data_IF_033188187888
#
_entry.id   IF_033188187888
#
_cell.length_a   1.000
_cell.length_b   1.000
_cell.length_c   1.000
_cell.angle_alpha   90.00
_cell.angle_beta   90.00
_cell.angle_gamma   90.00
#
_symmetry.space_group_name_H-M   'P 1'
#
loop_
_entity.id
_entity.type
_entity.pdbx_description
1 polymer ?
#
# COMPACT_ATOMS: atom_id res chain seq x y z
N UNK A 1 -61.92 15.14 43.73
CA UNK A 1 -60.47 14.54 43.37
C UNK A 1 -60.21 15.83 42.27
N UNK A 2 -58.77 16.50 41.88
CA UNK A 2 -58.77 17.89 40.59
C UNK A 2 -58.20 17.24 40.42
N UNK A 3 -58.69 17.86 38.61
CA UNK A 3 -57.78 17.71 37.49
C UNK A 3 -56.74 17.48 37.68
N UNK A 4 -55.58 17.96 38.11
CA UNK A 4 -54.59 18.13 38.01
C UNK A 4 -53.55 16.53 38.64
N UNK A 5 -54.30 16.06 39.62
CA UNK A 5 -53.60 15.09 40.27
C UNK A 5 -53.47 14.00 39.11
N UNK A 6 -55.25 13.59 37.72
CA UNK A 6 -54.96 12.51 36.95
C UNK A 6 -54.08 13.25 35.63
N UNK A 7 -53.16 14.61 35.71
CA UNK A 7 -52.67 14.90 34.82
C UNK A 7 -51.21 14.35 35.41
N UNK A 8 -50.63 14.52 36.62
CA UNK A 8 -49.80 14.19 37.17
C UNK A 8 -49.52 12.37 36.95
N UNK A 9 -50.54 12.23 37.29
CA UNK A 9 -50.27 10.41 36.68
C UNK A 9 -50.00 10.31 35.36
N UNK A 10 -51.09 10.83 34.15
CA UNK A 10 -50.21 10.79 32.85
C UNK A 10 -49.50 10.81 32.57
N UNK A 11 -48.35 11.59 33.32
CA UNK A 11 -47.21 12.48 32.90
C UNK A 11 -45.92 11.36 33.39
N UNK A 12 -46.22 10.50 34.92
CA UNK A 12 -45.73 9.76 34.92
C UNK A 12 -45.24 8.26 34.35
N UNK A 13 -46.55 8.44 33.89
CA UNK A 13 -46.85 6.76 32.55
C UNK A 13 -46.11 6.93 31.59
N UNK A 14 -45.90 7.97 30.94
CA UNK A 14 -45.35 8.28 29.96
C UNK A 14 -43.73 8.85 30.19
N UNK A 15 -43.15 9.11 31.41
CA UNK A 15 -42.05 9.17 31.47
C UNK A 15 -41.35 7.30 31.98
N UNK A 16 -42.10 6.52 32.49
CA UNK A 16 -42.00 5.39 32.55
C UNK A 16 -41.88 4.40 31.55
N UNK A 17 -42.35 4.92 30.07
CA UNK A 17 -42.59 4.06 29.21
C UNK A 17 -41.43 4.45 27.91
N UNK A 18 -40.64 5.80 28.68
CA UNK A 18 -39.15 6.15 27.64
C UNK A 18 -37.95 4.56 28.09
N UNK A 19 -38.51 3.93 28.86
CA UNK A 19 -37.32 3.17 28.81
C UNK A 19 -37.13 1.89 27.16
N UNK A 20 -36.37 2.59 26.76
CA UNK A 20 -35.83 1.82 25.06
C UNK A 20 -36.13 0.50 25.08
N UNK A 21 -36.83 0.51 24.39
CA UNK A 21 -37.12 -1.40 23.91
C UNK A 21 -36.52 -1.35 23.15
N UNK A 22 -35.17 -0.46 22.81
CA UNK A 22 -34.43 -0.54 21.69
C UNK A 22 -32.94 -1.10 22.59
N UNK A 23 -32.37 -2.44 21.73
CA UNK A 23 -31.46 -2.84 22.13
C UNK A 23 -30.45 -1.55 21.97
N UNK A 24 -29.44 -1.75 23.20
CA UNK A 24 -28.38 -0.86 23.68
C UNK A 24 -27.94 -1.28 22.26
N UNK A 25 -27.12 0.29 21.43
CA UNK A 25 -26.37 0.17 20.20
C UNK A 25 -25.39 -1.22 20.57
N UNK A 26 -24.88 -2.08 19.99
CA UNK A 26 -23.95 -2.86 20.20
C UNK A 26 -22.48 -2.02 20.13
N UNK A 27 -22.02 -2.22 20.85
CA UNK A 27 -20.72 -1.66 20.85
C UNK A 27 -19.86 -2.28 20.08
N UNK A 28 -19.47 -1.78 18.68
CA UNK A 28 -18.33 -2.38 17.92
C UNK A 28 -17.11 -3.20 18.42
N UNK A 29 -17.07 -4.49 18.20
CA UNK A 29 -15.70 -4.67 18.94
C UNK A 29 -14.63 -3.76 18.58
N UNK A 30 -13.42 -3.51 19.37
CA UNK A 30 -12.70 -3.36 19.24
C UNK A 30 -11.36 -3.33 18.88
N UNK A 31 -11.33 -5.28 18.30
CA UNK A 31 -10.47 -5.87 17.70
C UNK A 31 -10.93 -7.00 16.33
N UNK A 32 -10.28 -7.03 15.71
CA UNK A 32 -10.49 -7.76 14.51
C UNK A 32 -9.71 -9.07 14.29
N UNK A 33 -10.51 -10.01 14.34
CA UNK A 33 -9.46 -11.37 14.24
C UNK A 33 -8.78 -11.79 13.33
N UNK A 34 -7.52 -12.24 13.06
CA UNK A 34 -6.32 -12.16 11.59
C UNK A 34 -6.66 -14.11 12.12
N UNK A 35 -6.75 -14.69 11.61
CA UNK A 35 -6.22 -16.49 11.12
C UNK A 35 -4.60 -16.00 10.89
N UNK A 36 -4.48 -17.31 11.88
CA UNK A 36 -2.86 -18.07 11.99
C UNK A 36 -2.86 -18.62 11.03
N UNK A 37 -1.68 -18.95 10.07
CA UNK A 37 -1.27 -20.03 9.39
C UNK A 37 -0.04 -20.47 9.56
N UNK A 38 0.41 -22.28 9.39
CA UNK A 38 1.01 -22.88 8.90
C UNK A 38 1.93 -22.08 7.50
N UNK A 39 2.86 -22.56 6.98
CA UNK A 39 3.87 -22.22 6.26
C UNK A 39 4.27 -23.50 5.96
N UNK A 40 4.59 -24.24 4.42
CA UNK A 40 4.07 -23.72 3.11
C UNK A 40 2.47 -23.80 2.86
N UNK A 41 1.89 -24.94 4.38
CA UNK A 41 0.35 -25.72 3.61
C UNK A 41 -0.55 -24.33 3.43
N UNK A 42 -0.45 -23.50 4.23
CA UNK A 42 -1.52 -21.90 4.79
C UNK A 42 -2.69 -22.66 5.36
N UNK A 43 -2.56 -23.75 5.65
CA UNK A 43 -3.64 -24.11 6.73
C UNK A 43 -3.97 -23.77 8.28
N UNK A 44 -5.13 -23.34 8.34
CA UNK A 44 -5.38 -22.25 10.19
C UNK A 44 -4.95 -23.15 10.89
N UNK A 45 -4.38 -22.62 12.26
CA UNK A 45 -4.26 -23.29 13.56
C UNK A 45 -4.50 -22.64 14.37
N UNK A 46 -5.04 -21.00 14.23
CA UNK A 46 -5.15 -20.28 15.51
C UNK A 46 -5.60 -18.90 14.82
N UNK A 47 -6.29 -18.00 16.08
CA UNK A 47 -6.36 -16.52 15.53
C UNK A 47 -6.21 -15.64 16.54
N UNK A 48 -5.45 -14.81 16.02
CA UNK A 48 -4.57 -13.64 16.60
C UNK A 48 -5.48 -12.29 16.99
N UNK A 49 -6.10 -11.46 17.56
CA UNK A 49 -6.47 -10.49 18.02
C UNK A 49 -5.47 -9.37 17.22
N UNK A 50 -6.13 -8.52 16.63
CA UNK A 50 -5.71 -7.31 15.85
C UNK A 50 -6.11 -6.31 16.64
N UNK A 51 -5.94 -4.87 16.52
CA UNK A 51 -6.30 -3.71 16.69
C UNK A 51 -7.60 -3.44 15.97
N UNK A 52 -8.62 -2.79 15.75
CA UNK A 52 -9.94 -2.62 15.05
C UNK A 52 -9.55 -1.52 14.06
N UNK A 53 -8.69 -0.63 14.69
CA UNK A 53 -8.36 0.55 13.49
C UNK A 53 -7.59 0.13 12.82
N UNK A 54 -6.78 -0.78 12.74
CA UNK A 54 -5.64 -1.30 11.78
C UNK A 54 -6.18 -2.41 10.70
N UNK A 55 -7.06 -2.88 10.90
CA UNK A 55 -7.62 -4.19 9.70
C UNK A 55 -9.32 -4.11 9.05
N UNK A 56 -9.47 -2.96 10.08
CA UNK A 56 -10.83 -2.60 9.63
C UNK A 56 -11.35 -0.99 9.35
N UNK A 57 -9.82 0.01 8.99
CA UNK A 57 -10.63 1.33 8.53
C UNK A 57 -11.37 0.91 7.10
N UNK A 58 -12.34 2.23 7.13
CA UNK A 58 -13.45 2.42 5.91
C UNK A 58 -12.03 2.50 4.66
N UNK A 59 -12.85 1.75 3.52
CA UNK A 59 -12.25 1.93 2.27
C UNK A 59 -11.91 3.26 2.11
N UNK A 60 -10.88 4.61 1.96
CA UNK A 60 -10.91 6.17 1.09
C UNK A 60 -9.63 5.76 -0.03
N UNK A 61 -10.20 5.71 -1.27
CA UNK A 61 -9.57 5.51 -2.65
C UNK A 61 -8.83 7.03 -2.60
N UNK A 62 -9.54 7.97 -2.15
CA UNK A 62 -8.83 9.50 -2.22
C UNK A 62 -7.21 9.30 -1.47
N UNK A 63 -7.72 9.08 -0.18
CA UNK A 63 -5.51 8.89 0.57
C UNK A 63 -4.66 7.75 0.10
N UNK A 64 -5.40 6.85 -0.78
CA UNK A 64 -4.25 5.72 -1.17
C UNK A 64 -4.07 6.12 -2.48
N UNK A 65 -4.85 7.11 -3.24
CA UNK A 65 -4.55 7.52 -3.98
C UNK A 65 -3.53 8.48 -3.98
N UNK A 66 -3.40 9.66 -3.23
CA UNK A 66 -2.27 10.41 -2.48
C UNK A 66 -0.79 9.76 -1.82
N UNK A 67 -1.09 8.53 -1.41
CA UNK A 67 -0.29 7.80 -1.15
C UNK A 67 0.68 7.12 -2.33
N UNK A 68 -0.10 6.64 -3.27
CA UNK A 68 0.81 5.88 -4.78
C UNK A 68 1.15 7.01 -5.58
N UNK A 69 0.89 8.25 -5.77
CA UNK A 69 0.80 9.47 -6.49
C UNK A 69 2.72 9.84 -5.72
N UNK A 70 1.99 9.96 -4.15
CA UNK A 70 3.88 10.38 -4.16
C UNK A 70 5.29 9.59 -3.97
N UNK A 71 4.62 8.05 -3.92
CA UNK A 71 5.53 7.41 -4.16
C UNK A 71 6.22 7.18 -5.45
N UNK A 72 5.12 7.39 -6.38
CA UNK A 72 5.60 7.29 -7.64
C UNK A 72 6.51 8.52 -7.91
N UNK A 73 6.00 9.71 -7.66
CA UNK A 73 6.87 11.10 -7.98
C UNK A 73 8.05 11.31 -7.62
N UNK A 74 7.97 10.95 -5.94
CA UNK A 74 9.62 10.32 -5.13
C UNK A 74 10.58 9.50 -5.92
N UNK A 75 10.27 8.18 -6.41
CA UNK A 75 11.05 7.40 -7.55
C UNK A 75 11.12 8.04 -9.13
N UNK A 76 10.74 9.28 -9.39
CA UNK A 76 10.73 9.73 -10.77
C UNK A 76 12.19 10.33 -11.05
N UNK A 77 12.80 9.92 -11.69
CA UNK A 77 14.05 10.25 -12.32
C UNK A 77 14.09 11.73 -13.06
N UNK A 78 13.65 12.92 -12.67
CA UNK A 78 14.17 14.26 -13.76
C UNK A 78 15.28 14.55 -14.42
N UNK A 79 15.43 13.40 -15.81
CA UNK A 79 16.53 13.05 -16.68
C UNK A 79 15.88 14.19 -17.88
N UNK A 80 15.08 14.26 -17.81
CA UNK A 80 14.87 15.41 -19.19
C UNK A 80 15.52 16.01 -18.97
N UNK A 81 16.05 16.48 -20.43
CA UNK A 81 17.51 17.89 -20.46
C UNK A 81 17.48 18.18 -22.02
N UNK A 82 16.16 18.67 -22.85
CA UNK A 82 15.98 19.17 -24.11
C UNK A 82 17.02 20.31 -24.19
N UNK A 83 17.59 20.25 -25.43
CA UNK A 83 18.65 21.51 -25.74
C UNK A 83 17.58 22.69 -25.73
N UNK A 84 18.37 23.78 -24.72
CA UNK A 84 18.24 25.24 -24.66
C UNK A 84 18.54 25.69 -25.82
N UNK A 85 18.23 27.57 -25.87
CA UNK A 85 18.79 27.95 -26.74
C UNK A 85 19.83 28.29 -27.04
N UNK A 86 20.56 28.26 -25.78
CA UNK A 86 22.11 28.23 -25.53
C UNK A 86 22.79 27.20 -26.42
N UNK A 87 22.29 25.92 -25.99
CA UNK A 87 23.37 24.56 -25.95
C UNK A 87 23.22 24.21 -27.81
N UNK A 88 21.88 24.73 -28.24
CA UNK A 88 22.61 24.94 -29.74
C UNK A 88 23.40 25.18 -30.84
N UNK A 89 24.04 24.61 -31.37
CA UNK A 89 25.29 24.75 -31.98
C UNK A 89 25.25 25.90 -33.52
N UNK A 90 24.13 25.95 -33.69
CA UNK A 90 23.49 27.50 -34.88
C UNK A 90 23.71 28.46 -34.22
N UNK A 91 24.55 29.59 -35.00
CA UNK A 91 24.30 30.61 -35.27
C UNK A 91 23.42 31.49 -34.58
N UNK A 92 23.51 32.47 -33.74
CA UNK A 92 22.66 33.50 -33.45
C UNK A 92 22.30 34.52 -34.11
N UNK A 93 23.16 34.68 -35.35
CA UNK A 93 22.78 35.84 -36.01
C UNK A 93 21.56 35.51 -36.86
N UNK A 94 20.98 36.91 -37.04
CA UNK A 94 19.52 36.80 -37.67
C UNK A 94 19.84 36.73 -39.39
N UNK A 95 18.98 35.62 -39.89
CA UNK A 95 18.95 34.64 -40.75
C UNK A 95 18.59 35.49 -41.82
N UNK A 96 17.81 36.24 -41.96
CA UNK A 96 17.44 37.46 -42.71
C UNK A 96 17.18 38.57 -42.35
N UNK A 97 17.35 39.33 -43.50
CA UNK A 97 17.30 41.38 -43.28
C UNK A 97 15.89 41.74 -42.78
N UNK A 98 15.38 42.56 -42.33
CA UNK A 98 14.48 42.73 -41.74
C UNK A 98 13.11 43.04 -42.66
N UNK A 99 13.71 43.80 -43.73
CA UNK A 99 13.12 44.33 -44.78
C UNK A 99 13.14 43.88 -46.25
N UNK A 100 12.32 43.97 -47.06
CA UNK A 100 12.94 43.15 -48.41
C UNK A 100 13.00 42.17 -48.97
N UNK A 101 12.52 41.14 -47.97
CA UNK A 101 13.01 39.95 -48.16
C UNK A 101 11.40 39.68 -49.18
N UNK A 102 10.28 40.13 -48.99
CA UNK A 102 9.30 39.21 -49.28
C UNK A 102 8.51 38.27 -48.67
N UNK A 103 9.10 37.95 -47.40
CA UNK A 103 8.93 36.73 -46.70
C UNK A 103 8.63 37.14 -45.40
N UNK A 104 8.07 36.17 -44.25
CA UNK A 104 8.05 36.48 -42.85
C UNK A 104 9.29 36.85 -42.20
N UNK A 105 9.42 37.70 -41.14
CA UNK A 105 10.29 38.07 -40.48
C UNK A 105 11.27 36.64 -39.55
N UNK A 106 12.13 36.76 -39.87
CA UNK A 106 12.94 35.68 -39.28
C UNK A 106 14.15 36.19 -38.20
N UNK A 107 13.89 35.26 -37.00
CA UNK A 107 15.37 36.08 -36.07
C UNK A 107 16.69 34.84 -36.64
N UNK A 108 16.66 34.18 -35.88
CA UNK A 108 18.08 33.49 -35.80
C UNK A 108 17.69 31.60 -35.75
N UNK A 109 18.95 31.02 -36.05
CA UNK A 109 18.64 29.22 -36.04
C UNK A 109 18.03 28.42 -35.05
N UNK A 110 18.38 29.00 -33.98
CA UNK A 110 18.35 28.42 -33.21
C UNK A 110 16.52 29.02 -32.32
N UNK A 111 15.73 29.29 -32.79
CA UNK A 111 14.63 29.63 -33.01
C UNK A 111 13.50 28.54 -32.60
N UNK A 112 12.84 28.71 -31.46
CA UNK A 112 11.84 27.75 -31.18
C UNK A 112 10.88 27.22 -32.43
N UNK A 113 10.40 28.26 -32.86
CA UNK A 113 9.52 28.43 -33.99
C UNK A 113 9.56 27.65 -34.75
N UNK A 114 11.26 27.12 -35.07
CA UNK A 114 12.20 26.72 -36.29
C UNK A 114 11.55 24.55 -35.80
N UNK A 115 11.41 24.21 -36.96
CA UNK A 115 11.49 22.60 -36.78
C UNK A 115 12.56 22.12 -36.49
N UNK A 116 13.58 22.60 -36.27
CA UNK A 116 15.10 22.26 -36.09
C UNK A 116 15.59 23.04 -34.63
N UNK A 117 15.13 24.14 -34.41
CA UNK A 117 15.23 24.97 -33.35
C UNK A 117 15.08 24.71 -32.06
N UNK A 118 15.89 25.11 -30.90
CA UNK A 118 15.69 25.05 -29.60
C UNK A 118 14.36 24.99 -29.18
N UNK A 119 14.25 24.37 -27.82
CA UNK A 119 13.09 24.02 -26.92
C UNK A 119 13.02 25.38 -26.06
N UNK A 120 11.31 25.84 -26.40
CA UNK A 120 11.09 27.28 -25.47
C UNK A 120 10.97 26.38 -24.07
N UNK A 121 11.68 27.30 -23.13
CA UNK A 121 11.82 26.55 -21.61
C UNK A 121 12.10 25.65 -21.09
N UNK A 122 13.23 25.09 -22.15
CA UNK A 122 14.12 24.22 -21.72
C UNK A 122 14.12 23.59 -20.85
N UNK A 123 13.93 22.74 -19.79
CA UNK A 123 14.46 21.92 -18.39
C UNK A 123 15.78 21.66 -18.31
N UNK A 124 16.45 21.70 -17.18
CA UNK A 124 17.60 21.22 -17.00
C UNK A 124 17.22 19.80 -16.17
N UNK A 125 18.20 18.73 -16.36
CA UNK A 125 18.01 17.80 -15.55
C UNK A 125 19.78 18.00 -14.41
N UNK A 126 18.77 17.22 -13.45
CA UNK A 126 18.11 17.00 -12.73
C UNK A 126 16.57 17.37 -12.22
N UNK A 127 15.80 17.31 -12.23
CA UNK A 127 14.72 18.04 -11.89
C UNK A 127 13.63 17.07 -11.12
N UNK A 128 13.63 17.37 -9.70
CA UNK A 128 12.98 16.90 -8.23
C UNK A 128 11.86 17.38 -8.22
N UNK A 129 10.93 15.77 -8.80
CA UNK A 129 9.65 15.84 -8.82
C UNK A 129 9.48 15.70 -7.34
N UNK A 130 10.04 15.23 -6.22
CA UNK A 130 9.48 14.96 -4.92
C UNK A 130 8.07 15.27 -4.57
N UNK A 131 7.03 15.01 -3.65
CA UNK A 131 6.38 15.08 -3.14
C UNK A 131 6.42 14.30 -1.82
N UNK A 132 5.64 15.75 -0.69
CA UNK A 132 5.22 15.21 0.72
C UNK A 132 3.96 14.83 1.07
N UNK A 133 3.28 14.20 1.53
CA UNK A 133 2.86 13.79 2.23
C UNK A 133 2.77 13.66 3.47
N UNK A 134 2.09 14.28 4.91
CA UNK A 134 1.44 14.44 6.42
C UNK A 134 1.66 13.13 6.44
N UNK A 135 2.74 12.72 7.60
CA UNK A 135 2.86 11.54 7.90
C UNK A 135 1.59 10.71 8.25
N UNK A 136 0.49 11.46 9.23
CA UNK A 136 -0.65 11.09 9.90
C UNK A 136 -1.67 10.15 8.66
N UNK A 137 -1.50 10.85 7.51
CA UNK A 137 -1.84 10.59 6.05
C UNK A 137 -1.52 9.68 5.13
N UNK A 138 0.03 9.22 5.33
CA UNK A 138 0.47 8.00 5.00
C UNK A 138 0.30 6.66 6.15
N UNK A 139 0.21 6.97 7.49
CA UNK A 139 -0.07 6.12 8.09
C UNK A 139 -1.44 5.75 7.98
N UNK A 140 -2.30 6.66 7.68
CA UNK A 140 -4.03 6.23 7.26
C UNK A 140 -3.99 5.31 5.34
N UNK A 141 -3.42 5.71 4.82
CA UNK A 141 -3.13 4.92 3.47
C UNK A 141 -2.84 3.72 3.80
N UNK A 142 -1.77 3.40 4.74
CA UNK A 142 -1.32 1.94 4.96
C UNK A 142 -2.50 1.27 5.89
N UNK A 143 -2.64 1.92 6.68
CA UNK A 143 -4.11 1.13 6.99
C UNK A 143 -4.91 0.98 6.58
N UNK A 144 -5.61 1.69 5.56
CA UNK A 144 -6.50 1.45 4.64
C UNK A 144 -6.44 0.17 3.58
N UNK A 145 -5.03 0.01 2.98
CA UNK A 145 -4.30 -0.83 2.25
C UNK A 145 -4.40 -1.99 2.43
N UNK A 146 -3.66 -2.31 3.99
CA UNK A 146 -4.35 -3.41 4.36
C UNK A 146 -5.70 -4.35 5.34
N UNK A 147 -6.84 -2.99 5.37
CA UNK A 147 -7.55 -3.47 5.84
C UNK A 147 -8.68 -3.88 4.49
N UNK A 148 -7.82 -3.42 3.45
CA UNK A 148 -8.90 -3.48 2.02
C UNK A 148 -8.03 -4.67 1.66
N UNK A 149 -6.78 -5.42 1.63
CA UNK A 149 -6.63 -6.72 1.80
C UNK A 149 -6.92 -7.57 2.38
N UNK A 150 -6.81 -7.12 3.80
CA UNK A 150 -7.93 -8.33 4.53
C UNK A 150 -9.15 -8.48 4.74
N UNK A 151 -9.70 -7.13 3.87
CA UNK A 151 -11.79 -7.80 3.67
C UNK A 151 -11.75 -8.07 2.61
N UNK A 152 -10.94 -7.95 1.36
CA UNK A 152 -10.92 -8.77 0.07
C UNK A 152 -10.55 -10.37 0.30
N UNK A 153 -9.71 -10.54 1.80
CA UNK A 153 -9.19 -12.23 2.06
C UNK A 153 -8.01 -12.50 1.11
N UNK A 154 -7.30 -11.25 0.88
CA UNK A 154 -6.05 -11.47 0.32
C UNK A 154 -4.87 -11.42 1.13
N UNK A 155 -5.36 -11.77 2.72
CA UNK A 155 -3.57 -11.52 3.24
C UNK A 155 -4.01 -12.79 4.36
N UNK A 156 -2.29 -13.63 4.36
CA UNK A 156 -2.49 -14.62 5.35
C UNK A 156 -1.45 -14.07 6.08
N UNK A 157 -1.92 -14.57 7.04
CA UNK A 157 -0.62 -13.87 8.13
C UNK A 157 -0.03 -15.56 8.68
N UNK A 158 1.04 -15.71 8.65
CA UNK A 158 1.95 -17.08 8.93
C UNK A 158 2.27 -16.76 10.20
N UNK A 159 2.50 -17.45 11.28
CA UNK A 159 3.05 -17.16 12.61
C UNK A 159 2.56 -18.45 13.83
N UNK A 160 3.30 -18.65 14.90
CA UNK A 160 3.19 -19.23 15.80
C UNK A 160 1.82 -18.01 16.94
N UNK A 161 1.25 -18.96 17.69
CA UNK A 161 0.55 -18.53 18.58
C UNK A 161 0.60 -19.22 20.12
N UNK A 162 1.57 -18.24 21.13
CA UNK A 162 2.07 -19.38 22.07
C UNK A 162 0.92 -20.19 22.96
N UNK A 163 -0.20 -19.77 22.79
CA UNK A 163 -1.47 -20.23 24.11
C UNK A 163 -1.77 -21.92 22.82
N UNK A 164 -0.98 -22.18 21.71
CA UNK A 164 -1.93 -23.02 20.93
C UNK A 164 -0.85 -24.18 20.69
N UNK A 165 -0.90 -25.18 21.13
CA UNK A 165 -0.09 -26.92 21.21
C UNK A 165 -0.53 -27.05 19.99
N UNK A 166 -0.28 -26.39 18.60
CA UNK A 166 -1.06 -26.83 17.87
C UNK A 166 0.14 -27.60 16.92
N UNK A 167 -0.39 -29.28 16.69
CA UNK A 167 0.95 -30.17 15.56
C UNK A 167 0.83 -29.40 14.58
N UNK A 168 1.77 -29.24 13.80
CA UNK A 168 2.32 -28.80 12.85
C UNK A 168 2.39 -30.12 11.51
N UNK A 169 1.53 -30.05 10.17
CA UNK A 169 2.26 -31.29 9.36
C UNK A 169 3.43 -31.26 9.17
N UNK A 170 3.54 -32.61 8.55
CA UNK A 170 5.23 -32.39 8.66
C UNK A 170 5.71 -31.69 7.56
N UNK A 171 6.76 -30.66 7.80
CA UNK A 171 7.26 -30.44 6.44
C UNK A 171 6.93 -28.15 6.39
N UNK A 172 5.74 -28.32 7.26
CA UNK A 172 5.25 -26.83 7.92
C UNK A 172 6.02 -26.53 8.66
N UNK A 173 6.23 -24.97 8.71
CA UNK A 173 7.01 -24.19 10.05
C UNK A 173 6.02 -22.71 10.30
N UNK A 174 6.11 -22.40 11.33
CA UNK A 174 5.55 -20.73 11.94
C UNK A 174 6.19 -19.50 10.96
N UNK A 175 6.94 -19.76 10.71
CA UNK A 175 8.03 -19.26 9.89
C UNK A 175 7.72 -18.92 8.46
N UNK A 176 7.98 -18.07 7.53
CA UNK A 176 8.48 -17.83 6.21
C UNK A 176 9.61 -18.46 5.66
N UNK A 177 9.65 -19.70 6.00
CA UNK A 177 10.63 -20.29 5.21
C UNK A 177 10.41 -22.07 4.66
N UNK A 178 11.25 -22.06 3.70
CA UNK A 178 11.34 -23.13 2.71
C UNK A 178 12.07 -24.12 2.79
N UNK A 179 11.87 -25.38 2.97
CA UNK A 179 12.93 -26.84 3.09
C UNK A 179 14.18 -26.58 2.50
N UNK A 180 13.92 -25.88 1.24
CA UNK A 180 14.80 -25.92 0.27
C UNK A 180 14.91 -24.93 -0.65
N UNK A 181 16.23 -23.89 -1.10
CA UNK A 181 16.47 -22.93 -1.66
C UNK A 181 16.28 -23.20 -3.46
N UNK A 182 15.29 -24.57 -3.83
CA UNK A 182 15.72 -23.90 -4.85
C UNK A 182 14.19 -23.85 -5.56
N UNK A 183 13.85 -22.95 -6.83
CA UNK A 183 12.58 -22.47 -7.36
C UNK A 183 11.40 -23.46 -7.31
N UNK A 184 11.85 -25.05 -7.91
CA UNK A 184 10.86 -25.79 -7.54
C UNK A 184 9.74 -25.70 -6.49
N UNK A 185 10.24 -25.94 -5.21
CA UNK A 185 9.99 -25.54 -4.02
C UNK A 185 8.82 -24.73 -4.11
N UNK A 186 9.33 -23.33 -4.70
CA UNK A 186 7.81 -22.66 -4.68
C UNK A 186 7.24 -22.81 -5.82
N UNK A 187 7.64 -23.17 -6.83
CA UNK A 187 6.59 -23.62 -8.15
C UNK A 187 5.67 -24.53 -7.50
N UNK A 188 5.49 -25.55 -6.47
CA UNK A 188 5.09 -26.61 -6.17
C UNK A 188 3.45 -25.63 -4.72
N UNK A 189 4.55 -25.04 -4.21
CA UNK A 189 3.63 -23.69 -3.31
C UNK A 189 3.27 -22.94 -4.07
N UNK A 190 3.28 -22.56 -5.30
CA UNK A 190 2.40 -22.20 -6.25
C UNK A 190 1.01 -22.40 -6.86
N UNK A 191 1.99 -23.97 -7.45
CA UNK A 191 0.43 -24.46 -8.07
C UNK A 191 -0.30 -25.22 -6.88
N UNK A 192 0.08 -25.79 -6.09
CA UNK A 192 -0.60 -26.04 -4.97
C UNK A 192 -1.95 -25.32 -4.65
N UNK A 193 -1.52 -23.76 -4.56
CA UNK A 193 -2.64 -23.03 -3.96
C UNK A 193 -2.63 -22.14 -5.06
N UNK A 194 -3.40 -22.58 -6.83
CA UNK A 194 -3.46 -21.85 -7.69
C UNK A 194 -2.80 -20.37 -7.90
N UNK A 195 -1.44 -19.84 -7.50
CA UNK A 195 -1.10 -18.60 -7.48
C UNK A 195 -0.44 -18.13 -8.55
N UNK A 196 -0.52 -19.16 -9.54
CA UNK A 196 0.50 -19.30 -11.00
C UNK A 196 0.32 -17.68 -11.86
N UNK A 197 -0.66 -17.10 -11.88
CA UNK A 197 -1.33 -16.01 -12.72
C UNK A 197 -1.15 -14.68 -11.86
N UNK A 198 -1.32 -14.76 -9.96
CA UNK A 198 -1.09 -14.17 -9.18
C UNK A 198 -0.18 -13.07 -8.91
N UNK A 199 0.01 -12.18 -8.54
CA UNK A 199 1.28 -11.06 -8.14
C UNK A 199 1.01 -11.55 -6.59
N UNK A 200 2.25 -12.34 -5.89
CA UNK A 200 2.51 -12.64 -4.74
C UNK A 200 3.48 -11.76 -3.58
N UNK A 201 3.02 -11.40 -2.67
CA UNK A 201 4.36 -10.73 -2.05
C UNK A 201 4.17 -11.66 -0.47
N UNK A 202 5.73 -11.28 -0.28
CA UNK A 202 5.76 -12.03 0.84
C UNK A 202 6.84 -11.10 1.90
N UNK A 203 6.22 -10.84 3.04
CA UNK A 203 6.72 -10.13 4.01
C UNK A 203 7.35 -10.82 5.14
N UNK A 204 8.36 -10.90 5.45
CA UNK A 204 9.37 -11.56 6.98
C UNK A 204 9.19 -10.74 8.01
N UNK A 205 8.94 -11.61 8.80
CA UNK A 205 9.21 -11.22 10.06
C UNK A 205 10.82 -9.92 10.34
N UNK A 206 11.94 -10.92 10.03
CA UNK A 206 13.39 -10.87 9.82
C UNK A 206 13.99 -11.41 8.07
N UNK A 207 14.73 -10.15 7.52
CA UNK A 207 14.59 -10.33 6.38
C UNK A 207 15.79 -10.95 5.92
N UNK A 208 16.44 -12.12 5.86
CA UNK A 208 17.69 -12.50 5.92
C UNK A 208 17.58 -13.09 4.20
N UNK A 209 18.88 -12.54 3.69
CA UNK A 209 19.28 -13.14 2.38
C UNK A 209 19.58 -14.17 1.78
N UNK A 210 19.79 -15.31 2.62
CA UNK A 210 20.66 -16.63 2.59
C UNK A 210 19.50 -17.52 3.13
N UNK A 211 18.38 -17.29 3.23
CA UNK A 211 17.34 -17.62 3.88
C UNK A 211 17.01 -18.72 2.40
N UNK A 212 16.02 -19.45 2.29
CA UNK A 212 15.68 -20.89 1.75
C UNK A 212 14.90 -19.95 0.39
N UNK A 213 13.98 -19.54 1.13
CA UNK A 213 12.65 -18.53 0.61
C UNK A 213 13.36 -17.65 -0.32
N UNK A 214 14.20 -16.83 0.63
CA UNK A 214 14.33 -15.21 -0.55
C UNK A 214 15.51 -15.47 -1.33
N UNK A 215 16.24 -16.93 -1.60
CA UNK A 215 16.89 -17.51 -2.94
C UNK A 215 15.94 -18.01 -3.87
N UNK A 216 14.85 -18.81 -3.45
CA UNK A 216 13.90 -19.19 -4.23
C UNK A 216 13.38 -18.26 -5.35
N UNK A 217 12.66 -17.11 -4.38
CA UNK A 217 12.28 -16.00 -4.88
C UNK A 217 12.86 -15.01 -5.79
N UNK A 218 14.08 -15.20 -5.36
CA UNK A 218 14.93 -14.38 -6.31
C UNK A 218 15.59 -14.65 -8.15
N UNK A 219 14.90 -16.37 -7.91
CA UNK A 219 15.36 -16.70 -8.95
C UNK A 219 13.82 -17.15 -10.03
N UNK A 220 12.74 -16.94 -9.11
CA UNK A 220 11.69 -16.90 -9.71
C UNK A 220 10.69 -16.32 -10.37
N UNK A 221 10.86 -15.32 -10.95
CA UNK A 221 10.47 -14.18 -11.54
C UNK A 221 9.39 -12.57 -11.07
N UNK A 222 9.07 -12.28 -11.90
CA UNK A 222 8.66 -11.00 -11.35
C UNK A 222 7.08 -10.69 -10.69
N UNK A 223 6.55 -12.29 -10.45
CA UNK A 223 4.82 -12.24 -9.84
C UNK A 223 5.48 -12.53 -8.77
N UNK A 224 6.22 -13.41 -7.86
CA UNK A 224 6.68 -13.52 -6.52
C UNK A 224 7.87 -12.52 -6.10
N UNK A 225 7.22 -11.62 -5.11
CA UNK A 225 8.28 -10.71 -4.61
C UNK A 225 8.42 -11.00 -2.42
N UNK A 226 9.59 -10.48 -2.60
CA UNK A 226 9.69 -10.46 -1.35
C UNK A 226 10.52 -9.06 -0.46
N UNK A 227 9.59 -8.18 0.48
CA UNK A 227 10.58 -6.90 0.71
C UNK A 227 10.02 -7.52 2.02
N UNK A 228 11.42 -6.52 2.57
CA UNK A 228 12.17 -5.84 4.16
C UNK A 228 10.89 -5.29 4.26
N UNK A 229 10.08 -5.86 5.55
CA UNK A 229 9.13 -5.24 6.88
C UNK A 229 9.40 -3.32 6.54
N UNK A 230 10.37 -2.86 6.29
CA UNK A 230 10.91 -1.39 6.40
C UNK A 230 10.55 -0.83 5.01
N UNK A 231 10.82 -1.40 3.92
CA UNK A 231 10.48 -1.06 2.52
C UNK A 231 9.37 -1.52 1.87
N UNK A 232 8.55 -2.13 2.40
CA UNK A 232 6.64 -2.21 2.18
C UNK A 232 6.23 -0.48 1.86
N UNK A 233 5.48 -0.03 1.00
CA UNK A 233 5.12 0.98 0.35
C UNK A 233 3.35 0.26 0.39
N UNK A 234 2.61 1.29 0.31
CA UNK A 234 1.43 1.67 0.06
C UNK A 234 1.51 0.51 -1.21
N UNK A 235 1.87 1.09 -2.57
CA UNK A 235 1.44 0.83 -3.69
C UNK A 235 2.14 -0.71 -3.87
N UNK A 236 2.93 -1.67 -3.17
CA UNK A 236 3.31 -2.76 -3.12
C UNK A 236 2.26 -3.67 -3.40
N UNK A 237 1.56 -3.01 -1.54
CA UNK A 237 0.42 -3.75 -0.96
C UNK A 237 -1.04 -3.86 -1.44
N UNK A 238 -1.18 -2.76 -2.35
CA UNK A 238 -2.09 -3.26 -3.09
C UNK A 238 -1.59 -3.45 -4.63
N UNK A 239 -0.53 -3.64 -5.41
CA UNK A 239 0.29 -4.60 -6.41
C UNK A 239 -0.08 -5.55 -6.15
N UNK A 240 -0.06 -6.29 -5.34
CA UNK A 240 -0.10 -7.52 -4.50
C UNK A 240 -1.44 -8.11 -4.56
N UNK A 241 -1.52 -9.71 -5.45
CA UNK A 241 -3.35 -9.95 -5.12
C UNK A 241 -2.89 -10.78 -4.31
N UNK A 242 -1.66 -11.43 -3.83
CA UNK A 242 -1.77 -11.96 -2.46
C UNK A 242 -0.57 -11.53 -1.39
N UNK A 243 -1.19 -11.46 -0.24
CA UNK A 243 -0.02 -11.27 0.88
C UNK A 243 0.03 -11.95 2.00
N UNK A 244 1.66 -12.50 1.98
CA UNK A 244 2.02 -13.58 2.88
C UNK A 244 2.83 -12.88 3.50
N UNK A 245 2.59 -12.22 5.35
CA UNK A 245 2.83 -11.49 6.19
C UNK A 245 3.33 -12.29 7.53
N UNK A 246 4.08 -12.77 8.05
CA UNK A 246 4.65 -12.87 9.16
C UNK A 246 3.83 -12.25 10.29
N UNK A 247 3.61 -13.08 11.49
CA UNK A 247 3.16 -12.53 12.25
C UNK A 247 3.61 -10.91 13.40
N UNK A 248 5.11 -11.24 12.78
CA UNK A 248 6.13 -10.20 13.70
C UNK A 248 6.07 -9.49 12.67
N UNK A 249 6.00 -9.35 11.75
CA UNK A 249 5.74 -8.26 10.22
C UNK A 249 4.02 -7.21 10.79
N UNK A 250 3.57 -8.31 10.88
CA UNK A 250 2.03 -7.50 11.33
C UNK A 250 1.97 -6.70 12.50
N UNK A 251 2.87 -7.03 13.14
CA UNK A 251 3.28 -6.28 15.19
C UNK A 251 3.26 -5.23 14.45
N UNK A 252 4.93 -4.90 13.75
CA UNK A 252 5.67 -4.36 13.77
C UNK A 252 4.93 -3.01 13.14
N UNK A 253 3.42 -3.16 11.79
CA UNK A 253 3.70 -2.54 10.76
C UNK A 253 1.77 -1.65 12.21
N UNK A 254 1.49 -2.75 12.92
CA UNK A 254 0.46 -2.44 13.58
C UNK A 254 1.25 -1.65 14.75
N UNK A 255 2.16 -1.48 15.22
CA UNK A 255 2.77 -0.17 16.23
C UNK A 255 3.36 0.39 15.30
N UNK A 256 3.81 0.49 14.00
CA UNK A 256 4.33 1.48 13.43
C UNK A 256 3.20 2.68 12.74
N UNK A 257 2.27 2.34 12.15
CA UNK A 257 0.87 2.99 11.48
C UNK A 257 -0.03 3.14 12.83
N UNK A 258 -0.16 2.50 13.78
CA UNK A 258 -1.08 3.02 14.64
C UNK A 258 -0.95 4.03 15.50
N UNK A 259 0.19 4.28 15.73
CA UNK A 259 0.89 5.00 16.86
C UNK A 259 -0.02 6.84 17.15
N UNK A 260 -0.20 7.14 16.16
CA UNK A 260 -1.43 8.19 16.13
C UNK A 260 -3.31 7.97 16.52
N UNK A 261 -3.05 6.84 16.58
CA UNK A 261 -4.60 6.44 17.12
C UNK A 261 -4.92 6.12 18.64
N UNK A 262 -3.83 5.08 19.50
CA UNK A 262 -3.55 4.74 20.49
C UNK A 262 -2.50 5.91 21.45
#
# INVERSE_FOLDING_TARGET
MSFVSKLGAFVRGLATATESKFPHKAIPPTYTLATLRAFPSLEPHAVFPVHNAFLNAPIRRDVLWLAVVMELDNRRVGASNPPGRSDHKFSRHKLLPQKGTGRARVGDANSPIRHRGAYALARTAPNDFSTDLPEKVYDMAYRIALSSAYKAGKLFVVGEHEAAGSELLPGDSFDLELTHSHPRALDTFVTKHGLGKLNVLFIPGEYDPEANLAKAVSKYGDKVRMLRKEDVEVRDLLKADRLVVSKDALVYFAAKYTRHIL
#
